data_IF_712853107228
#
_entry.id   IF_712853107228
#
_cell.length_a   1.000
_cell.length_b   1.000
_cell.length_c   1.000
_cell.angle_alpha   90.00
_cell.angle_beta   90.00
_cell.angle_gamma   90.00
#
_symmetry.space_group_name_H-M   'P 1'
#
loop_
_entity.id
_entity.type
_entity.pdbx_description
1 polymer ?
#
# COMPACT_ATOMS: atom_id res chain seq x y z
N UNK A 1 6.02 14.86 68.87
CA UNK A 1 6.47 13.35 68.01
C UNK A 1 5.41 14.04 66.98
N UNK A 2 5.53 14.71 65.67
CA UNK A 2 4.83 14.87 64.67
C UNK A 2 5.58 13.70 63.81
N UNK A 3 4.74 13.02 62.94
CA UNK A 3 4.92 11.87 61.89
C UNK A 3 5.27 13.08 60.48
N UNK A 4 5.70 12.61 60.02
CA UNK A 4 6.03 12.69 58.39
C UNK A 4 5.15 12.63 57.35
N UNK A 5 4.38 13.29 56.52
CA UNK A 5 3.25 13.19 55.86
C UNK A 5 4.06 12.68 54.76
N UNK A 6 3.40 11.02 53.87
CA UNK A 6 4.14 10.90 52.69
C UNK A 6 3.66 11.81 52.07
N UNK A 7 4.57 12.22 51.07
CA UNK A 7 4.26 13.01 49.85
C UNK A 7 4.07 11.82 48.68
N UNK A 8 3.38 11.90 48.22
CA UNK A 8 2.68 10.98 46.87
C UNK A 8 3.09 11.09 45.76
N UNK A 9 4.29 10.98 45.34
CA UNK A 9 4.79 10.89 43.60
C UNK A 9 3.90 11.01 42.94
N UNK A 10 3.92 11.58 41.80
CA UNK A 10 2.46 10.94 40.84
C UNK A 10 3.05 9.96 40.00
N UNK A 11 2.39 9.12 40.11
CA UNK A 11 2.49 7.80 39.13
C UNK A 11 2.39 8.19 37.85
N UNK A 12 3.93 8.63 37.46
CA UNK A 12 4.03 9.23 35.79
C UNK A 12 4.43 7.60 34.76
N UNK A 13 3.26 6.81 34.93
CA UNK A 13 3.03 5.45 34.37
C UNK A 13 2.33 6.28 32.88
N UNK A 14 2.97 7.30 32.00
CA UNK A 14 2.89 7.13 30.52
C UNK A 14 2.18 5.34 29.95
N UNK A 15 0.91 5.59 29.79
CA UNK A 15 0.45 4.69 29.15
C UNK A 15 1.15 4.48 27.92
N UNK A 16 2.06 3.24 27.88
CA UNK A 16 2.93 3.38 26.36
C UNK A 16 1.59 2.15 25.72
N UNK A 17 1.32 3.44 24.54
CA UNK A 17 0.13 2.70 23.75
C UNK A 17 0.04 1.52 23.50
N UNK A 18 -0.23 -0.02 23.55
CA UNK A 18 -0.08 -0.96 23.81
C UNK A 18 0.44 -1.45 21.98
N UNK A 19 1.49 -1.47 22.03
CA UNK A 19 1.77 -1.76 21.04
C UNK A 19 1.57 -3.14 20.64
N UNK A 20 0.63 -3.23 19.22
CA UNK A 20 0.12 -4.15 18.57
C UNK A 20 1.05 -5.17 17.39
N UNK A 21 1.53 -5.83 18.41
CA UNK A 21 2.72 -7.20 18.07
C UNK A 21 2.45 -7.58 16.25
N UNK A 22 0.77 -7.90 16.05
CA UNK A 22 0.26 -8.48 14.81
C UNK A 22 0.30 -7.51 14.33
N UNK A 23 0.30 -5.78 13.85
CA UNK A 23 0.70 -5.52 12.96
C UNK A 23 2.22 -4.62 12.52
N UNK A 24 3.06 -4.89 13.72
CA UNK A 24 4.54 -5.04 13.70
C UNK A 24 4.95 -6.44 12.54
N UNK A 25 4.51 -7.33 12.76
CA UNK A 25 4.77 -8.77 12.03
C UNK A 25 4.05 -8.50 10.81
N UNK A 26 2.84 -7.91 10.53
CA UNK A 26 2.31 -8.20 9.09
C UNK A 26 3.02 -6.78 8.50
N UNK A 27 3.96 -6.20 9.22
CA UNK A 27 5.19 -5.43 8.62
C UNK A 27 6.22 -5.73 8.14
N UNK A 28 6.74 -6.94 8.76
CA UNK A 28 8.15 -7.67 8.95
C UNK A 28 7.49 -8.64 7.53
N UNK A 29 6.57 -9.24 7.60
CA UNK A 29 5.81 -9.74 6.64
C UNK A 29 5.85 -8.99 5.23
N UNK A 30 5.10 -7.93 4.88
CA UNK A 30 5.35 -7.12 4.04
C UNK A 30 6.78 -6.92 3.70
N UNK A 31 7.75 -6.52 4.46
CA UNK A 31 9.36 -6.23 4.11
C UNK A 31 9.85 -7.27 3.23
N UNK A 32 9.97 -8.21 4.22
CA UNK A 32 10.30 -9.75 3.85
C UNK A 32 10.25 -10.07 1.96
N UNK A 33 8.58 -10.27 1.81
CA UNK A 33 7.67 -10.17 0.47
C UNK A 33 8.89 -9.45 -0.38
N UNK A 34 8.63 -7.70 -0.29
CA UNK A 34 9.41 -6.90 -0.61
C UNK A 34 10.69 -7.32 -1.10
N UNK A 35 11.49 -7.56 -0.13
CA UNK A 35 12.80 -7.94 -0.70
C UNK A 35 13.17 -9.52 -1.35
N UNK A 36 12.55 -10.31 -1.12
CA UNK A 36 11.93 -11.37 -1.75
C UNK A 36 12.20 -11.23 -3.60
N UNK A 37 11.40 -10.36 -4.05
CA UNK A 37 10.83 -9.86 -5.51
C UNK A 37 12.05 -9.43 -5.89
N UNK A 38 12.90 -8.25 -4.79
CA UNK A 38 14.10 -7.68 -5.80
C UNK A 38 15.35 -8.75 -5.68
N UNK A 39 15.45 -10.35 -4.62
CA UNK A 39 16.66 -10.97 -4.85
C UNK A 39 15.88 -12.24 -6.00
N UNK A 40 15.00 -12.62 -6.02
CA UNK A 40 14.37 -13.48 -7.09
C UNK A 40 14.46 -13.30 -8.31
N UNK A 41 14.86 -14.13 -9.17
CA UNK A 41 14.11 -13.55 -11.00
C UNK A 41 12.38 -13.66 -10.72
N UNK A 42 12.31 -12.63 -11.69
CA UNK A 42 10.82 -12.43 -12.03
C UNK A 42 10.22 -13.84 -12.70
N UNK A 43 10.51 -14.98 -13.74
CA UNK A 43 10.74 -15.57 -14.39
C UNK A 43 11.01 -16.59 -14.36
N UNK A 44 10.97 -17.92 -13.73
CA UNK A 44 11.75 -19.16 -13.25
C UNK A 44 12.43 -20.09 -14.82
N UNK A 45 13.33 -20.87 -14.60
CA UNK A 45 14.34 -21.64 -15.53
C UNK A 45 13.22 -21.66 -16.83
N UNK A 46 12.07 -22.33 -16.18
CA UNK A 46 10.87 -22.98 -17.04
C UNK A 46 10.04 -22.25 -18.36
N UNK A 47 10.83 -21.01 -17.59
CA UNK A 47 9.80 -19.73 -18.29
C UNK A 47 8.45 -19.42 -17.74
N UNK A 48 7.93 -19.62 -17.12
CA UNK A 48 6.74 -19.15 -16.08
C UNK A 48 7.34 -18.36 -14.98
N UNK A 49 6.39 -18.03 -14.55
CA UNK A 49 6.62 -16.83 -13.41
C UNK A 49 7.00 -17.45 -12.18
N UNK A 50 8.09 -17.06 -11.38
CA UNK A 50 8.54 -17.78 -10.27
C UNK A 50 7.22 -17.88 -9.59
N UNK A 51 7.19 -18.32 -8.42
CA UNK A 51 6.74 -18.64 -7.20
C UNK A 51 6.25 -17.63 -6.13
N UNK A 52 7.92 -17.11 -5.73
CA UNK A 52 7.83 -15.60 -5.21
C UNK A 52 7.30 -14.48 -6.11
N UNK A 53 7.26 -14.44 -7.12
CA UNK A 53 6.58 -13.44 -7.94
C UNK A 53 5.08 -13.64 -7.65
N UNK A 54 4.59 -14.86 -7.86
CA UNK A 54 3.29 -15.10 -7.69
C UNK A 54 2.65 -15.05 -7.01
N UNK A 55 3.64 -14.95 -5.49
CA UNK A 55 2.77 -14.70 -3.98
C UNK A 55 3.02 -13.75 -3.66
N UNK A 56 4.08 -12.92 -3.82
CA UNK A 56 4.46 -11.31 -3.19
C UNK A 56 4.64 -10.17 -3.86
N UNK A 57 4.38 -10.32 -5.47
CA UNK A 57 4.98 -9.26 -6.31
C UNK A 57 3.32 -8.26 -6.42
N UNK A 58 3.67 -7.10 -6.28
CA UNK A 58 2.25 -6.41 -5.86
C UNK A 58 1.81 -6.55 -4.75
N UNK A 59 1.33 -7.51 -3.82
CA UNK A 59 0.61 -7.78 -2.99
C UNK A 59 1.93 -7.04 -1.59
N UNK A 60 3.03 -7.57 -1.33
CA UNK A 60 4.34 -6.95 -0.34
C UNK A 60 3.83 -5.53 -0.07
N UNK A 61 4.13 -4.89 -1.25
CA UNK A 61 4.08 -3.31 -1.59
C UNK A 61 2.73 -2.52 -0.99
N UNK A 62 1.72 -3.32 -1.76
CA UNK A 62 0.01 -2.73 -1.14
C UNK A 62 -0.43 -3.37 0.51
N UNK A 63 0.62 -4.18 0.48
CA UNK A 63 0.15 -4.45 2.30
C UNK A 63 0.81 -3.48 3.16
N UNK A 64 2.41 -2.87 2.95
CA UNK A 64 2.99 -1.60 3.04
C UNK A 64 2.29 -0.56 3.59
N UNK A 65 1.89 0.02 2.10
CA UNK A 65 0.86 0.88 1.99
C UNK A 65 -0.07 0.84 2.93
N UNK A 66 -1.17 -0.31 2.58
CA UNK A 66 -2.07 -0.29 3.69
C UNK A 66 -1.62 -0.33 5.77
N UNK A 67 -0.69 -1.00 5.99
CA UNK A 67 0.04 -0.49 6.74
C UNK A 67 0.57 0.79 7.42
N UNK A 68 1.14 1.63 6.60
CA UNK A 68 1.07 2.47 6.96
C UNK A 68 -0.21 3.42 7.20
N UNK A 69 -1.04 3.46 6.11
CA UNK A 69 -2.48 3.94 6.53
C UNK A 69 -3.00 3.94 7.75
N UNK A 70 -3.03 2.35 8.16
CA UNK A 70 -2.86 2.18 9.70
C UNK A 70 -2.24 2.50 10.61
N UNK A 71 -0.89 2.85 10.45
CA UNK A 71 0.07 3.72 11.33
C UNK A 71 -0.18 4.69 11.57
N UNK A 72 -0.59 5.79 10.28
CA UNK A 72 -1.47 7.07 10.15
C UNK A 72 -2.66 7.16 11.21
N UNK A 73 -3.49 5.93 10.99
CA UNK A 73 -4.53 6.05 11.71
C UNK A 73 -4.72 5.95 13.77
N UNK A 74 -3.43 4.91 13.74
CA UNK A 74 -3.02 5.08 15.08
C UNK A 74 -2.74 6.04 15.62
N UNK A 75 -1.59 6.73 15.17
CA UNK A 75 -1.11 7.79 15.18
C UNK A 75 -1.87 9.14 15.70
N UNK A 76 -2.71 9.33 14.77
CA UNK A 76 -3.82 10.08 14.99
C UNK A 76 -5.36 9.83 15.74
N UNK A 77 -4.79 9.14 16.62
CA UNK A 77 -6.06 8.53 17.52
C UNK A 77 -6.48 6.97 17.61
N UNK A 78 -6.43 5.91 16.49
CA UNK A 78 -6.86 5.10 16.74
C UNK A 78 -8.10 5.14 16.59
N UNK A 79 -9.07 4.05 16.87
CA UNK A 79 -10.42 3.93 16.85
C UNK A 79 -11.25 5.44 16.79
N UNK A 80 -10.51 6.29 17.98
CA UNK A 80 -11.39 7.27 18.27
C UNK A 80 -10.30 8.61 17.47
N UNK A 81 -10.50 9.19 16.69
CA UNK A 81 -9.77 9.84 15.82
C UNK A 81 -10.01 11.61 16.65
N UNK A 82 -8.42 12.14 16.78
CA UNK A 82 -8.25 13.03 17.48
C UNK A 82 -8.89 14.62 16.49
N UNK A 83 -9.21 15.69 17.51
CA UNK A 83 -9.67 16.43 17.31
C UNK A 83 -9.54 17.94 17.66
N UNK A 84 -9.66 18.66 17.52
CA UNK A 84 -8.52 20.46 17.47
C UNK A 84 -7.22 20.07 17.44
N UNK A 85 -6.60 21.30 18.47
CA UNK A 85 -5.20 21.22 18.83
C UNK A 85 -4.64 19.63 18.14
N UNK A 86 -5.11 18.70 18.94
CA UNK A 86 -4.72 17.37 18.80
C UNK A 86 -4.60 16.91 17.26
N UNK A 87 -5.17 17.22 16.64
CA UNK A 87 -5.75 16.52 15.24
C UNK A 87 -4.88 17.65 14.50
N UNK A 88 -5.11 18.87 14.71
CA UNK A 88 -3.61 20.16 13.96
C UNK A 88 -2.32 19.33 14.00
N UNK A 89 -1.92 18.60 15.54
CA UNK A 89 -0.48 17.99 15.91
C UNK A 89 -0.06 16.84 15.41
N UNK A 90 -1.20 16.11 14.79
CA UNK A 90 -0.93 14.83 14.14
C UNK A 90 -0.93 14.99 12.62
N UNK A 91 -1.69 16.08 12.10
CA UNK A 91 -1.61 16.84 11.05
C UNK A 91 0.18 17.37 10.72
N UNK A 92 0.48 17.79 11.29
CA UNK A 92 1.86 18.31 10.94
C UNK A 92 3.25 17.77 11.60
N UNK A 93 2.71 16.86 12.28
CA UNK A 93 4.23 15.44 12.10
C UNK A 93 3.19 14.61 11.18
N UNK A 94 2.64 13.99 10.36
CA UNK A 94 2.51 13.52 9.52
C UNK A 94 3.11 14.56 8.58
N UNK A 95 2.67 15.61 7.84
CA UNK A 95 3.44 16.52 7.06
C UNK A 95 5.00 16.82 7.24
N UNK A 96 5.49 16.50 8.71
CA UNK A 96 7.31 16.66 8.78
C UNK A 96 7.66 15.27 8.73
N UNK A 97 7.07 14.37 8.97
CA UNK A 97 7.06 12.66 8.37
C UNK A 97 7.34 12.97 6.51
N UNK A 98 6.36 13.07 6.01
CA UNK A 98 6.61 13.38 4.51
C UNK A 98 7.30 13.69 3.93
N UNK A 99 7.64 14.93 4.20
CA UNK A 99 8.93 16.03 4.01
C UNK A 99 10.45 14.61 4.33
N UNK A 100 10.54 14.08 5.23
CA UNK A 100 11.89 13.43 5.41
C UNK A 100 10.97 12.21 4.91
N UNK A 101 10.48 11.81 4.18
CA UNK A 101 10.53 10.75 3.64
C UNK A 101 10.76 11.40 1.83
N UNK A 102 10.24 12.60 1.58
CA UNK A 102 10.06 12.85 -0.12
C UNK A 102 12.01 13.24 0.06
N UNK A 103 12.12 13.79 1.05
CA UNK A 103 13.72 14.46 0.88
C UNK A 103 14.77 13.44 0.51
N UNK A 104 14.68 11.72 1.98
CA UNK A 104 15.51 10.88 1.77
C UNK A 104 15.54 9.95 0.29
N UNK A 105 13.74 10.16 -0.13
CA UNK A 105 13.74 9.54 -1.16
C UNK A 105 14.47 10.15 -2.41
N UNK A 106 14.16 11.04 -2.65
CA UNK A 106 15.20 11.87 -3.53
C UNK A 106 16.56 11.43 -3.54
N UNK A 107 17.31 11.88 -2.48
CA UNK A 107 18.63 11.59 -2.41
C UNK A 107 19.25 9.94 -2.46
N UNK A 108 17.89 9.38 -2.12
CA UNK A 108 18.18 7.74 -2.51
C UNK A 108 18.03 7.38 -4.20
N UNK A 109 17.23 8.30 -4.91
CA UNK A 109 16.86 8.30 -5.99
C UNK A 109 18.16 8.28 -7.02
N UNK A 110 19.04 9.22 -6.18
CA UNK A 110 20.15 9.35 -6.97
C UNK A 110 21.26 8.08 -7.15
N UNK A 111 20.99 6.90 -6.50
CA UNK A 111 21.75 5.62 -6.56
C UNK A 111 21.35 4.64 -7.64
N UNK A 112 21.98 4.63 -8.64
CA UNK A 112 21.56 3.29 -9.43
C UNK A 112 21.30 2.22 -8.80
N UNK A 113 20.48 2.13 -7.97
CA UNK A 113 20.62 0.23 -7.27
C UNK A 113 19.52 -0.50 -7.79
N UNK A 114 19.25 -0.52 -9.33
CA UNK A 114 18.24 -0.58 -10.13
C UNK A 114 16.80 -1.13 -9.29
N UNK A 115 16.62 -0.45 -8.16
CA UNK A 115 15.28 -0.96 -7.34
C UNK A 115 14.75 0.77 -7.58
N UNK A 116 12.89 0.17 -7.28
CA UNK A 116 12.26 1.58 -7.38
C UNK A 116 11.91 2.06 -6.18
N UNK A 117 12.71 3.62 -6.03
CA UNK A 117 12.43 3.89 -4.92
C UNK A 117 11.31 4.58 -4.19
N UNK A 118 10.54 3.97 -3.53
CA UNK A 118 9.12 4.28 -3.54
C UNK A 118 8.56 5.38 -2.42
N UNK A 119 10.02 5.51 -1.65
CA UNK A 119 9.58 7.25 -0.23
C UNK A 119 9.16 8.52 -0.79
N UNK A 120 9.63 8.46 -2.10
CA UNK A 120 9.04 9.91 -2.55
C UNK A 120 7.30 10.08 -2.78
N UNK A 121 7.09 8.69 -3.35
CA UNK A 121 5.86 8.34 -3.01
C UNK A 121 5.31 8.43 -2.04
N UNK A 122 5.90 8.12 -1.25
CA UNK A 122 4.98 7.58 0.15
C UNK A 122 5.02 9.25 1.03
N UNK A 123 5.75 9.85 0.45
CA UNK A 123 5.91 11.59 1.07
C UNK A 123 4.37 12.16 0.44
N UNK A 124 4.31 12.29 -0.86
CA UNK A 124 2.90 12.69 -1.41
C UNK A 124 2.14 11.88 -0.90
N UNK A 125 1.98 10.61 -0.71
CA UNK A 125 0.68 9.87 -0.01
C UNK A 125 0.60 10.36 1.05
N UNK A 126 1.19 10.26 2.09
CA UNK A 126 1.27 10.94 3.29
C UNK A 126 0.30 12.52 3.45
N UNK A 127 0.91 13.25 2.41
CA UNK A 127 0.54 14.42 2.32
C UNK A 127 -1.44 14.42 1.97
N UNK A 128 -1.69 13.90 1.04
CA UNK A 128 -2.47 13.21 0.48
C UNK A 128 -3.46 12.62 1.85
N UNK A 129 -3.12 12.23 2.87
CA UNK A 129 -3.47 11.48 3.71
C UNK A 129 -3.73 12.56 4.93
N UNK A 130 -3.28 13.36 4.78
CA UNK A 130 -3.89 14.93 5.93
C UNK A 130 -4.97 15.24 6.16
N UNK A 131 -5.84 15.74 5.39
CA UNK A 131 -7.07 15.74 5.57
C UNK A 131 -8.11 14.91 5.81
N UNK A 132 -8.23 13.78 5.36
CA UNK A 132 -8.46 12.22 6.20
C UNK A 132 -8.13 11.95 7.85
N UNK A 133 -7.47 12.28 7.93
CA UNK A 133 -6.76 12.33 9.22
C UNK A 133 -8.13 12.20 10.84
N UNK A 134 -8.87 12.95 10.24
CA UNK A 134 -9.78 13.51 11.25
C UNK A 134 -11.00 12.72 11.26
N UNK A 135 -11.12 11.84 10.08
CA UNK A 135 -12.51 11.10 9.62
C UNK A 135 -12.41 9.25 10.11
N UNK A 136 -13.86 9.13 10.58
CA UNK A 136 -13.81 8.16 10.82
C UNK A 136 -14.40 7.06 9.96
N UNK A 137 -14.14 5.51 10.76
CA UNK A 137 -14.14 4.23 9.52
C UNK A 137 -15.52 4.19 8.33
N UNK A 138 -16.53 5.02 8.92
CA UNK A 138 -17.84 5.05 8.32
C UNK A 138 -17.64 5.89 7.28
N UNK A 139 -16.81 6.81 7.02
CA UNK A 139 -16.43 7.87 5.44
C UNK A 139 -14.94 7.23 5.00
N UNK A 140 -14.24 6.86 5.76
CA UNK A 140 -13.62 5.91 4.79
C UNK A 140 -13.34 4.83 4.39
N UNK A 141 -14.07 4.02 4.60
CA UNK A 141 -14.13 2.68 4.10
C UNK A 141 -14.84 3.13 2.80
N UNK A 142 -16.23 3.79 2.51
CA UNK A 142 -16.64 4.40 0.96
C UNK A 142 -15.57 5.27 0.16
N UNK A 143 -15.20 5.97 1.05
CA UNK A 143 -13.67 6.73 -0.01
C UNK A 143 -13.27 5.58 -0.22
N UNK A 144 -12.04 4.76 0.61
CA UNK A 144 -11.53 3.63 0.03
C UNK A 144 -11.50 2.77 -1.04
N UNK A 145 -13.23 2.51 -0.97
CA UNK A 145 -13.64 1.95 -2.50
C UNK A 145 -14.19 2.67 -3.47
N UNK A 146 -14.16 3.74 -3.52
CA UNK A 146 -14.55 5.16 -4.46
C UNK A 146 -13.06 5.42 -4.83
N UNK A 147 -12.10 5.50 -4.10
CA UNK A 147 -10.75 5.46 -4.84
C UNK A 147 -9.87 4.39 -6.03
N UNK A 148 -9.99 3.26 -4.91
CA UNK A 148 -10.31 1.97 -5.73
C UNK A 148 -11.07 1.71 -6.90
N UNK A 149 -11.94 2.45 -6.67
CA UNK A 149 -12.91 2.22 -8.23
C UNK A 149 -12.56 3.22 -9.62
N UNK A 150 -12.46 4.65 -8.95
CA UNK A 150 -12.74 5.78 -9.54
C UNK A 150 -11.00 5.91 -10.60
N UNK A 151 -10.37 5.91 -9.40
CA UNK A 151 -9.05 6.37 -9.90
C UNK A 151 -8.04 5.63 -10.75
N UNK A 152 -8.11 4.45 -10.79
CA UNK A 152 -7.82 3.77 -12.00
C UNK A 152 -8.43 3.96 -13.18
N UNK A 153 -9.63 4.53 -13.58
CA UNK A 153 -10.44 4.81 -14.79
C UNK A 153 -10.10 6.58 -14.98
N UNK A 154 -9.54 7.35 -13.88
CA UNK A 154 -8.90 8.61 -14.54
C UNK A 154 -8.10 8.48 -14.69
N UNK A 155 -6.99 7.58 -14.03
CA UNK A 155 -5.53 7.47 -14.24
C UNK A 155 -5.58 7.07 -15.80
N UNK A 156 -6.20 6.11 -16.51
CA UNK A 156 -6.33 5.77 -17.43
C UNK A 156 -6.56 6.92 -18.69
N UNK A 157 -7.62 7.69 -18.49
CA UNK A 157 -7.73 8.77 -19.27
C UNK A 157 -6.79 9.79 -19.26
N UNK A 158 -6.34 10.00 -18.06
CA UNK A 158 -5.33 11.15 -17.92
C UNK A 158 -3.92 11.00 -18.85
N UNK A 159 -3.89 9.58 -18.83
CA UNK A 159 -2.29 8.63 -19.57
C UNK A 159 -2.64 8.69 -20.75
N UNK A 160 -3.67 9.10 -21.58
CA UNK A 160 -4.12 9.30 -23.07
C UNK A 160 -3.46 10.13 -23.85
N UNK A 161 -3.73 11.33 -22.98
CA UNK A 161 -3.34 12.71 -23.42
C UNK A 161 -1.27 12.98 -22.95
N UNK A 162 -1.26 12.17 -22.23
CA UNK A 162 0.22 12.23 -21.90
C UNK A 162 1.67 11.18 -21.95
N UNK A 163 2.67 12.47 -21.82
CA UNK A 163 3.62 11.71 -22.55
C UNK A 163 4.21 10.49 -21.94
N UNK A 164 4.89 9.04 -22.71
CA UNK A 164 4.90 7.84 -21.97
C UNK A 164 5.74 8.11 -20.63
N UNK A 165 5.22 7.12 -19.31
CA UNK A 165 6.41 7.12 -18.25
C UNK A 165 7.91 6.93 -18.67
N UNK A 166 9.05 7.74 -17.81
CA UNK A 166 9.92 7.65 -17.81
C UNK A 166 11.04 6.44 -17.01
N UNK A 167 9.97 5.73 -16.25
CA UNK A 167 10.90 4.51 -15.70
C UNK A 167 12.10 4.88 -15.34
N UNK A 168 12.01 5.91 -14.45
CA UNK A 168 13.71 6.44 -13.12
C UNK A 168 12.88 6.51 -12.14
N UNK A 169 13.49 6.33 -10.74
CA UNK A 169 13.42 7.13 -9.80
C UNK A 169 13.84 8.53 -9.90
N UNK A 170 12.57 9.32 -9.04
CA UNK A 170 12.71 10.52 -8.78
C UNK A 170 14.20 10.69 -8.27
N UNK A 171 14.55 12.49 -8.81
CA UNK A 171 16.51 12.50 -7.91
C UNK A 171 15.63 14.09 -7.54
N UNK A 172 16.91 14.91 -7.10
CA UNK A 172 17.01 16.07 -6.58
C UNK A 172 16.91 16.82 -7.82
N UNK A 173 17.15 16.54 -8.86
CA UNK A 173 17.13 17.07 -10.18
C UNK A 173 16.09 17.06 -10.58
N UNK A 174 15.21 16.24 -10.22
CA UNK A 174 13.98 16.58 -10.44
C UNK A 174 12.92 17.64 -10.10
N UNK A 175 13.61 18.41 -9.54
CA UNK A 175 13.09 19.58 -8.71
C UNK A 175 12.81 20.70 -9.27
N UNK A 176 13.76 20.66 -10.84
CA UNK A 176 13.84 21.74 -11.65
C UNK A 176 12.54 21.49 -12.41
N UNK A 177 11.63 20.60 -12.73
CA UNK A 177 10.91 20.56 -13.17
C UNK A 177 9.60 20.49 -12.41
N UNK A 178 8.95 21.14 -11.71
CA UNK A 178 7.80 20.49 -10.59
C UNK A 178 6.79 20.02 -11.38
N UNK A 179 6.06 20.26 -12.29
CA UNK A 179 5.22 19.55 -12.86
C UNK A 179 5.48 18.27 -13.32
N UNK A 180 6.26 18.11 -14.22
CA UNK A 180 7.36 16.72 -14.46
C UNK A 180 6.93 15.55 -13.35
N UNK A 181 7.56 16.27 -12.48
CA UNK A 181 7.70 15.31 -11.04
C UNK A 181 6.69 15.18 -10.31
N UNK A 182 5.69 16.04 -10.61
CA UNK A 182 4.21 15.59 -10.40
C UNK A 182 3.49 15.09 -10.47
N UNK A 183 3.78 15.35 -11.97
CA UNK A 183 2.87 13.89 -12.93
C UNK A 183 3.11 12.69 -13.10
N UNK A 184 4.70 12.83 -12.89
CA UNK A 184 5.25 11.05 -12.23
C UNK A 184 4.67 10.68 -10.95
N UNK A 185 5.02 11.61 -9.92
CA UNK A 185 4.33 10.83 -8.65
C UNK A 185 2.56 10.69 -8.51
N UNK A 186 2.12 11.51 -9.10
CA UNK A 186 0.88 11.28 -9.20
C UNK A 186 0.00 10.57 -9.99
N UNK A 187 0.50 10.17 -11.33
CA UNK A 187 -0.21 9.56 -12.30
C UNK A 187 0.67 8.14 -13.25
N UNK A 188 2.33 8.92 -13.39
CA UNK A 188 2.86 7.36 -14.35
C UNK A 188 4.08 7.14 -14.06
N UNK A 189 4.31 7.59 -12.83
CA UNK A 189 5.06 6.20 -12.41
C UNK A 189 4.98 5.37 -11.26
N UNK A 190 6.27 4.78 -10.74
CA UNK A 190 5.97 3.50 -10.21
C UNK A 190 5.63 3.18 -9.27
N UNK A 191 4.39 4.26 -8.61
CA UNK A 191 3.79 4.13 -7.46
C UNK A 191 3.08 5.29 -7.27
N UNK A 192 1.70 5.36 -8.49
CA UNK A 192 1.26 6.25 -8.90
C UNK A 192 0.19 6.94 -7.80
N UNK A 193 0.25 8.48 -6.78
CA UNK A 193 -0.37 8.31 -5.41
C UNK A 193 -1.65 8.81 -5.91
N UNK A 194 -2.41 9.13 -7.08
CA UNK A 194 -3.74 9.11 -7.58
C UNK A 194 -4.11 7.51 -6.72
N UNK A 195 -3.94 6.65 -7.68
CA UNK A 195 -4.32 4.93 -7.75
C UNK A 195 -4.18 4.60 -6.50
N UNK A 196 -2.56 4.39 -5.51
CA UNK A 196 -2.09 4.57 -4.13
C UNK A 196 -2.86 5.16 -3.10
N UNK A 197 -3.67 6.15 -2.96
CA UNK A 197 -4.63 6.31 -2.29
C UNK A 197 -5.59 5.68 -1.55
N UNK A 198 -5.90 4.47 -2.36
CA UNK A 198 -6.91 3.46 -2.32
C UNK A 198 -6.22 2.75 -0.91
N UNK A 199 -5.01 2.71 -1.61
CA UNK A 199 -4.09 1.68 0.30
C UNK A 199 -4.00 2.69 1.13
N UNK A 200 -3.82 3.67 0.86
CA UNK A 200 -3.72 4.73 2.39
C UNK A 200 -5.09 5.18 3.00
N UNK A 201 -5.82 5.28 1.78
CA UNK A 201 -7.51 4.93 2.54
C UNK A 201 -8.39 4.01 3.09
N UNK A 202 -7.42 2.79 2.64
CA UNK A 202 -8.22 1.15 2.91
C UNK A 202 -7.43 1.65 4.44
N UNK A 203 -5.94 1.70 4.97
CA UNK A 203 -5.29 1.41 5.36
C UNK A 203 -5.61 1.99 7.02
N UNK A 204 -6.47 4.02 6.93
CA UNK A 204 -6.70 4.38 7.71
C UNK A 204 -8.00 3.95 7.70
N UNK A 205 -8.90 3.57 7.26
CA UNK A 205 -10.40 2.64 7.44
C UNK A 205 -9.81 1.90 8.32
N UNK A 206 -9.70 0.80 8.46
CA UNK A 206 -9.04 -0.10 9.18
C UNK A 206 -8.34 -0.38 10.29
N UNK A 207 -7.29 1.03 10.20
CA UNK A 207 -6.62 1.82 11.74
C UNK A 207 -7.55 2.35 12.30
N UNK A 208 -8.91 2.25 12.02
CA UNK A 208 -9.88 3.06 12.89
C UNK A 208 -10.91 1.88 13.52
N UNK A 209 -10.43 0.59 13.17
CA UNK A 209 -11.09 -0.60 13.94
C UNK A 209 -10.54 -0.82 15.05
N UNK A 210 -10.91 -1.69 15.81
CA UNK A 210 -10.53 -2.00 17.31
C UNK A 210 -9.67 -3.11 17.25
N UNK A 211 -8.49 -2.78 16.34
CA UNK A 211 -8.07 -4.07 15.86
C UNK A 211 -7.02 -4.57 17.29
N UNK A 212 -7.24 -4.44 18.55
CA UNK A 212 -7.25 -5.38 19.78
C UNK A 212 -7.73 -6.68 19.58
N UNK A 213 -9.23 -6.22 19.47
CA UNK A 213 -10.61 -7.36 19.71
C UNK A 213 -10.11 -8.57 18.36
N UNK A 214 -10.46 -10.06 18.67
CA UNK A 214 -10.35 -11.11 18.37
C UNK A 214 -11.72 -10.92 16.61
N UNK A 215 -12.61 -10.73 17.25
CA UNK A 215 -13.65 -10.33 16.07
C UNK A 215 -13.56 -9.24 15.02
N UNK A 216 -12.40 -8.13 15.47
CA UNK A 216 -11.92 -7.28 14.12
C UNK A 216 -10.69 -8.21 13.29
N UNK A 217 -9.98 -9.05 14.06
CA UNK A 217 -8.90 -9.63 13.15
C UNK A 217 -9.89 -10.39 12.60
N UNK A 218 -10.44 -11.25 12.96
CA UNK A 218 -11.38 -12.45 12.10
C UNK A 218 -12.07 -11.90 10.87
N UNK A 219 -12.97 -10.76 11.46
CA UNK A 219 -13.33 -9.80 10.33
C UNK A 219 -12.24 -9.65 9.20
N UNK A 220 -11.47 -8.71 9.55
CA UNK A 220 -10.09 -8.55 8.51
C UNK A 220 -9.60 -10.05 8.20
N UNK A 221 -9.50 -11.23 8.34
CA UNK A 221 -8.92 -12.58 7.91
C UNK A 221 -10.44 -12.84 6.47
N UNK A 222 -11.30 -13.08 7.29
CA UNK A 222 -12.33 -13.59 6.70
C UNK A 222 -12.84 -12.75 5.32
N UNK A 223 -13.22 -11.66 5.77
CA UNK A 223 -13.73 -10.26 4.78
C UNK A 223 -12.58 -9.96 3.47
N UNK A 224 -11.12 -9.97 3.94
CA UNK A 224 -10.01 -9.42 3.57
C UNK A 224 -10.13 -11.07 2.10
N UNK A 225 -9.87 -12.22 2.79
CA UNK A 225 -10.26 -13.23 1.84
C UNK A 225 -11.08 -13.64 0.90
N UNK A 226 -12.56 -12.91 1.50
CA UNK A 226 -13.54 -13.14 0.47
C UNK A 226 -12.87 -11.92 -1.00
N UNK A 227 -13.04 -10.45 -0.13
CA UNK A 227 -13.07 -9.49 -1.62
C UNK A 227 -11.61 -10.08 -2.15
N UNK A 228 -10.38 -10.58 -1.73
CA UNK A 228 -9.18 -10.84 -2.51
C UNK A 228 -10.19 -11.79 -3.83
N UNK A 229 -10.45 -12.93 -3.11
CA UNK A 229 -11.29 -13.94 -4.08
C UNK A 229 -11.95 -13.81 -5.19
N UNK A 230 -13.24 -12.66 -4.82
CA UNK A 230 -14.27 -12.36 -5.38
C UNK A 230 -13.72 -11.43 -6.44
N UNK A 231 -12.89 -10.12 -6.21
CA UNK A 231 -12.53 -9.69 -7.13
C UNK A 231 -11.06 -10.29 -8.16
N UNK A 232 -10.68 -11.63 -8.04
CA UNK A 232 -9.82 -12.21 -8.85
C UNK A 232 -11.04 -13.05 -9.45
N UNK A 233 -11.93 -13.68 -8.57
CA UNK A 233 -12.89 -14.50 -9.93
C UNK A 233 -13.48 -13.34 -10.53
N UNK A 234 -13.79 -12.54 -10.52
CA UNK A 234 -14.52 -11.48 -11.83
C UNK A 234 -13.41 -10.59 -12.37
N UNK A 235 -12.39 -10.55 -12.52
CA UNK A 235 -11.36 -10.26 -13.07
C UNK A 235 -11.09 -11.53 -14.13
N UNK A 236 -10.90 -12.78 -13.32
CA UNK A 236 -11.11 -13.77 -14.24
C UNK A 236 -11.90 -13.78 -15.29
N UNK A 237 -13.81 -14.22 -15.24
CA UNK A 237 -14.63 -14.08 -15.53
C UNK A 237 -14.68 -13.07 -16.90
N UNK A 238 -14.07 -11.94 -16.21
CA UNK A 238 -14.18 -10.66 -17.68
C UNK A 238 -12.97 -11.37 -18.60
N UNK A 239 -11.60 -11.80 -18.01
CA UNK A 239 -10.84 -11.81 -19.01
C UNK A 239 -10.90 -13.24 -20.11
N UNK A 240 -11.12 -14.51 -19.16
CA UNK A 240 -11.50 -15.32 -20.01
C UNK A 240 -12.94 -15.57 -20.44
N UNK A 241 -14.17 -15.49 -19.67
CA UNK A 241 -15.33 -16.12 -20.72
C UNK A 241 -15.95 -15.00 -21.68
N UNK A 242 -15.49 -13.53 -21.33
CA UNK A 242 -16.17 -12.44 -21.82
C UNK A 242 -14.96 -11.76 -22.51
N UNK A 243 -14.24 -12.43 -23.28
CA UNK A 243 -12.77 -11.87 -24.25
C UNK A 243 -12.15 -10.72 -24.02
N UNK A 244 -12.11 -10.51 -22.71
CA UNK A 244 -10.84 -9.35 -22.67
C UNK A 244 -9.56 -9.81 -22.73
N UNK A 245 -9.19 -10.97 -22.55
CA UNK A 245 -7.62 -11.53 -23.10
C UNK A 245 -7.61 -11.59 -24.52
N UNK A 246 -8.35 -12.00 -25.13
CA UNK A 246 -8.41 -11.04 -26.85
C UNK A 246 -8.34 -10.39 -27.11
N UNK A 247 -9.39 -9.34 -26.63
CA UNK A 247 -9.15 -8.03 -26.76
C UNK A 247 -7.82 -7.34 -26.68
N UNK A 248 -7.30 -7.54 -24.93
CA UNK A 248 -5.81 -7.29 -24.84
C UNK A 248 -4.81 -7.78 -25.61
N UNK A 249 -5.21 -8.88 -26.15
CA UNK A 249 -3.76 -9.37 -27.27
C UNK A 249 -4.12 -8.82 -28.22
N UNK A 250 -4.93 -8.71 -29.15
CA UNK A 250 -5.02 -7.92 -30.31
C UNK A 250 -4.49 -6.18 -29.69
N UNK A 251 -5.17 -5.68 -28.89
CA UNK A 251 -4.76 -4.37 -28.59
C UNK A 251 -3.30 -3.83 -28.64
N UNK A 252 -2.57 -5.10 -28.23
CA UNK A 252 -0.94 -5.04 -27.72
C UNK A 252 -1.03 -4.22 -26.31
N UNK A 253 0.53 -4.04 -26.07
CA UNK A 253 0.93 -3.08 -24.73
C UNK A 253 1.66 -1.85 -24.68
N UNK A 254 1.20 -1.48 -26.61
CA UNK A 254 1.98 -0.31 -26.45
C UNK A 254 3.58 -0.24 -26.35
N UNK A 255 3.58 1.12 -25.37
CA UNK A 255 5.32 1.76 -25.22
C UNK A 255 5.49 0.83 -23.65
N UNK A 256 4.31 0.54 -23.02
CA UNK A 256 4.82 0.06 -21.77
C UNK A 256 6.34 -1.13 -21.14
N UNK A 257 6.42 -1.35 -20.32
CA UNK A 257 7.48 -2.33 -20.14
C UNK A 257 7.44 -3.78 -20.30
N UNK A 258 6.21 -4.17 -20.22
CA UNK A 258 5.56 -5.16 -20.62
C UNK A 258 5.50 -5.57 -21.99
N UNK A 259 6.06 -4.66 -23.17
CA UNK A 259 5.52 -4.54 -24.60
C UNK A 259 6.86 -6.09 -24.52
N UNK A 260 6.73 -6.73 -26.09
CA UNK A 260 7.51 -8.09 -26.31
C UNK A 260 7.26 -9.27 -24.95
N UNK A 261 6.42 -8.88 -24.20
CA UNK A 261 6.07 -10.53 -22.95
C UNK A 261 5.22 -11.18 -23.34
N UNK A 262 5.06 -12.55 -23.31
CA UNK A 262 3.98 -13.11 -23.64
C UNK A 262 2.75 -12.35 -22.59
N UNK A 263 1.34 -12.69 -23.11
CA UNK A 263 0.51 -11.91 -22.27
C UNK A 263 0.17 -12.59 -20.84
N UNK A 264 0.34 -13.97 -20.67
CA UNK A 264 -0.12 -14.29 -19.54
C UNK A 264 1.09 -14.46 -18.66
N UNK A 265 2.38 -14.29 -18.72
CA UNK A 265 3.31 -13.57 -18.15
C UNK A 265 3.77 -12.60 -18.05
N UNK A 266 3.51 -11.52 -18.43
CA UNK A 266 3.41 -10.24 -18.64
C UNK A 266 1.94 -9.90 -16.78
N UNK A 267 0.86 -10.39 -17.22
CA UNK A 267 0.03 -10.49 -16.11
C UNK A 267 0.24 -10.96 -14.87
N UNK A 268 1.03 -11.94 -14.77
CA UNK A 268 1.68 -12.33 -13.56
C UNK A 268 3.21 -11.76 -12.62
N UNK A 269 3.68 -10.78 -13.69
CA UNK A 269 4.84 -10.42 -12.86
C UNK A 269 4.82 -8.95 -12.52
N UNK A 270 4.85 -7.81 -13.26
CA UNK A 270 4.73 -6.59 -12.81
C UNK A 270 4.58 -5.36 -14.17
N UNK A 271 3.46 -4.83 -13.71
CA UNK A 271 3.16 -3.37 -14.47
C UNK A 271 4.21 -2.19 -14.15
N UNK A 272 4.75 -2.02 -13.33
CA UNK A 272 5.70 -1.08 -13.22
C UNK A 272 4.29 0.60 -12.42
N UNK A 273 3.57 0.57 -12.06
CA UNK A 273 3.02 1.19 -11.74
C UNK A 273 1.44 1.38 -12.02
N UNK A 274 0.95 1.36 -13.60
CA UNK A 274 0.02 1.61 -14.36
C UNK A 274 0.13 0.56 -15.59
N UNK A 275 -0.89 0.25 -15.88
CA UNK A 275 -1.34 -0.52 -16.87
C UNK A 275 -1.24 0.33 -18.52
N UNK A 276 -1.13 -0.29 -19.88
CA UNK A 276 -1.44 0.22 -21.07
C UNK A 276 -2.16 1.10 -21.14
N UNK A 277 -2.21 1.99 -22.34
CA UNK A 277 -3.78 3.06 -22.54
C UNK A 277 -4.17 2.53 -23.80
N UNK A 278 -3.77 1.34 -24.51
CA UNK A 278 -4.50 0.67 -25.42
C UNK A 278 -5.70 0.25 -25.60
N UNK A 279 -6.00 -0.24 -24.61
CA UNK A 279 -7.74 -0.81 -24.26
C UNK A 279 -7.79 -0.23 -22.75
N UNK A 280 -9.13 -0.21 -22.47
CA UNK A 280 -9.78 -0.19 -21.69
C UNK A 280 -9.89 -1.08 -20.69
N UNK A 281 -9.92 -2.42 -21.47
CA UNK A 281 -9.95 -4.10 -20.53
C UNK A 281 -8.80 -4.00 -19.82
N UNK A 282 -7.74 -3.17 -19.52
CA UNK A 282 -6.97 -3.40 -18.58
C UNK A 282 -6.97 -2.75 -17.75
N UNK A 283 -8.06 -2.18 -17.21
CA UNK A 283 -8.53 -2.31 -16.09
C UNK A 283 -9.39 -3.22 -15.66
N UNK A 284 -9.91 -4.18 -16.47
CA UNK A 284 -9.91 -5.59 -15.70
C UNK A 284 -9.17 -6.66 -14.96
N UNK A 285 -7.69 -6.32 -15.13
CA UNK A 285 -6.38 -7.14 -14.95
C UNK A 285 -6.22 -7.14 -13.39
N UNK A 286 -6.12 -8.44 -12.49
CA UNK A 286 -5.45 -8.53 -11.18
C UNK A 286 -4.05 -8.97 -11.64
N UNK A 287 -3.29 -7.46 -12.34
CA UNK A 287 -1.77 -8.33 -12.49
C UNK A 287 -1.12 -7.15 -11.67
N UNK A 288 0.34 -7.71 -10.80
CA UNK A 288 0.95 -6.96 -9.80
C UNK A 288 1.24 -5.33 -10.13
N UNK A 289 1.70 -4.03 -9.37
CA UNK A 289 1.20 -3.40 -9.75
C UNK A 289 0.76 -2.46 -10.71
N UNK A 290 -0.28 -3.22 -11.62
CA UNK A 290 -1.08 -2.61 -12.66
C UNK A 290 -2.11 -1.03 -11.94
N UNK A 291 -2.18 -0.93 -11.18
CA UNK A 291 -2.89 0.15 -10.03
C UNK A 291 -4.14 -0.07 -10.97
N UNK A 292 -5.08 -1.40 -11.20
CA UNK A 292 -6.19 -1.16 -12.27
C UNK A 292 -6.86 -1.30 -10.35
N UNK A 293 -8.57 -1.28 -10.96
CA UNK A 293 -9.27 -0.90 -9.65
C UNK A 293 -9.54 -3.22 -8.87
N UNK A 294 -9.14 -3.81 -9.80
CA UNK A 294 -9.16 -5.21 -9.51
C UNK A 294 -7.68 -5.37 -8.67
N UNK A 295 -6.85 -5.21 -9.33
CA UNK A 295 -5.66 -4.79 -8.22
C UNK A 295 -5.42 -4.66 -7.27
N UNK A 296 -6.23 -3.43 -6.80
CA UNK A 296 -6.45 -2.48 -5.72
C UNK A 296 -6.97 -3.24 -5.09
N UNK A 297 -8.09 -3.81 -5.84
CA UNK A 297 -9.53 -4.03 -4.56
C UNK A 297 -8.78 -5.61 -4.13
N UNK A 298 -8.33 -6.56 -5.20
CA UNK A 298 -7.48 -7.69 -4.67
C UNK A 298 -6.27 -7.59 -3.65
N UNK A 299 -5.68 -6.85 -4.13
CA UNK A 299 -4.21 -6.39 -2.93
C UNK A 299 -4.67 -5.58 -1.81
N UNK A 300 -5.77 -4.90 -1.65
CA UNK A 300 -6.62 -4.56 -0.65
C UNK A 300 -6.92 -5.76 0.48
N UNK A 301 -7.88 -6.82 -0.63
CA UNK A 301 -8.05 -7.47 0.21
C UNK A 301 -6.98 -8.79 0.91
N UNK A 302 -5.50 -9.41 0.31
CA UNK A 302 -4.95 -9.64 0.63
C UNK A 302 -4.20 -8.80 1.97
N UNK A 303 -3.88 -7.95 1.56
CA UNK A 303 -3.53 -6.80 3.21
C UNK A 303 -4.37 -7.25 3.70
N UNK A 304 -5.78 -7.20 3.68
CA UNK A 304 -6.70 -7.22 5.26
C UNK A 304 -6.83 -8.53 6.10
N UNK A 305 -6.24 -9.50 5.11
CA UNK A 305 -6.09 -11.07 5.34
C UNK A 305 -5.03 -11.67 5.99
N UNK A 306 -4.67 -10.70 5.55
CA UNK A 306 -2.36 -10.66 6.04
C UNK A 306 -2.29 -10.38 7.34
N UNK A 307 -3.23 -8.66 7.64
CA UNK A 307 -3.34 -8.33 9.12
C UNK A 307 -4.09 -9.14 9.59
N UNK A 308 -5.30 -9.30 9.64
CA UNK A 308 -6.16 -10.19 10.78
C UNK A 308 -5.34 -11.68 10.68
N UNK A 309 -4.85 -12.75 9.87
CA UNK A 309 -3.91 -13.67 10.26
C UNK A 309 -3.03 -13.22 11.64
N UNK A 310 -1.92 -12.07 11.48
CA UNK A 310 -1.18 -11.95 12.28
C UNK A 310 -1.73 -11.68 13.76
N UNK A 311 -2.49 -10.56 13.89
CA UNK A 311 -3.51 -10.15 14.73
C UNK A 311 -3.74 -11.33 15.61
N UNK A 312 -4.19 -12.54 14.82
CA UNK A 312 -4.99 -13.79 15.66
C UNK A 312 -3.71 -14.40 15.79
N UNK A 313 -2.78 -14.72 15.25
CA UNK A 313 -1.05 -15.36 15.44
C UNK A 313 -0.79 -14.63 16.70
N UNK A 314 -0.49 -13.29 16.76
CA UNK A 314 0.07 -12.55 17.84
C UNK A 314 -1.09 -12.88 19.29
N UNK A 315 -2.18 -13.34 19.00
CA UNK A 315 -2.75 -13.99 20.59
C UNK A 315 -2.42 -15.36 20.67
N UNK A 316 -2.44 -16.08 20.05
CA UNK A 316 -1.99 -17.63 20.07
C UNK A 316 -0.57 -17.93 20.32
N UNK A 317 -0.51 -17.81 19.35
CA UNK A 317 1.67 -17.81 19.10
C UNK A 317 2.40 -16.50 19.31
N UNK A 318 2.72 -16.04 19.99
CA UNK A 318 3.21 -14.84 20.24
C UNK A 318 4.98 -14.83 20.24
N UNK A 319 5.37 -15.70 20.61
CA UNK A 319 6.80 -16.26 20.42
C UNK A 319 7.18 -16.59 18.46
N UNK A 320 5.86 -17.19 17.86
CA UNK A 320 6.34 -17.16 16.70
C UNK A 320 6.16 -15.86 16.11
N UNK A 321 5.35 -15.33 15.92
CA UNK A 321 4.91 -14.26 15.33
C UNK A 321 6.77 -12.97 15.58
N UNK A 322 7.01 -13.03 17.03
CA UNK A 322 8.02 -12.28 17.26
C UNK A 322 9.20 -11.54 16.35
N UNK A 323 9.94 -12.46 15.80
CA UNK A 323 10.64 -12.16 14.44
C UNK A 323 10.26 -11.31 13.54
N UNK A 324 9.27 -11.59 13.29
CA UNK A 324 8.52 -10.94 11.87
C UNK A 324 8.24 -9.54 12.72
N UNK A 325 7.44 -9.46 14.19
CA UNK A 325 7.59 -8.24 14.39
C UNK A 325 8.89 -7.07 14.62
N UNK A 326 9.91 -8.05 15.13
CA UNK A 326 11.19 -7.40 14.99
C UNK A 326 11.98 -6.57 13.80
N UNK A 327 11.61 -7.18 12.98
CA UNK A 327 11.95 -6.88 11.70
C UNK A 327 10.50 -5.64 11.43
N UNK A 328 9.34 -6.01 11.41
CA UNK A 328 8.50 -4.46 11.40
C UNK A 328 8.28 -3.78 11.83
N UNK A 329 9.13 -3.72 12.83
CA UNK A 329 9.52 -2.53 14.62
C UNK A 329 10.26 -1.48 13.48
N UNK A 330 11.19 -1.88 12.62
CA UNK A 330 12.69 -1.24 12.35
C UNK A 330 11.92 -0.67 11.17
N UNK A 331 10.78 -0.35 10.56
CA UNK A 331 10.16 0.61 9.47
C UNK A 331 9.97 1.68 10.01
N UNK A 332 9.83 2.69 8.76
CA UNK A 332 9.82 4.21 9.43
C UNK A 332 8.27 4.86 9.34
N UNK A 333 7.77 3.60 9.42
CA UNK A 333 6.17 4.14 9.25
C UNK A 333 5.41 4.60 10.25
#
# INVERSE_FOLDING_TARGET
MTTPGHVATPDTRLSSARRLIGVDAARGVALIGMMSVHINPAVAPDGDTSTTYLIASGRSAALFAVLAGVGLALASGGPTPRRGRALAAAMAATLARATVLGVVGLLLGAFDSGLAIILVYYGLLFVVAVPFLGLGPRLLFPLAAMAAALTPVISQWLRQSMPPPSYGNPVVESLADPVGLFSELAVTGYYPVLTWSAYILAGLAVGRLALGEAKTATGLLLGGAVLAAATWAVSWLLLNPAGGLETLAAAGSGSSPIAGRPLDVALTTSFYGTTPTTSWWWLAVVAPHSGSPFDLLHTIGTACFVLGAMLLLARVARAAVWPLAAIGSMTFT
#
